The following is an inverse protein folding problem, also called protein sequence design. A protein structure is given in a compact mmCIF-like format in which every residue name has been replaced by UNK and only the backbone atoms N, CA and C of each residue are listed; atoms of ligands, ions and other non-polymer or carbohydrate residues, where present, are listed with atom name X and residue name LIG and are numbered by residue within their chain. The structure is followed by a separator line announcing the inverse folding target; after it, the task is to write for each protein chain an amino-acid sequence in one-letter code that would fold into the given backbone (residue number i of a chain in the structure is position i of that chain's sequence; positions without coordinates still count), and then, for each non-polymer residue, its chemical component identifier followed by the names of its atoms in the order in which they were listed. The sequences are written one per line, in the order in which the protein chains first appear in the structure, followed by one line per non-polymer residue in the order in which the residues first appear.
data_IF_481197083807
#
_entry.id   IF_481197083807
#
_cell.length_a   1.000
_cell.length_b   1.000
_cell.length_c   1.000
_cell.angle_alpha   90.00
_cell.angle_beta   90.00
_cell.angle_gamma   90.00
#
_symmetry.space_group_name_H-M   'P 1'
#
loop_
_entity.id
_entity.type
_entity.pdbx_description
1 polymer ?
#
# COMPACT_ATOMS: atom_id res chain seq x y z
N UNK A 1 0.90 -4.02 -18.05
CA UNK A 1 0.73 -3.70 -16.56
C UNK A 1 0.90 -5.14 -15.56
N UNK A 2 2.02 -5.01 -14.61
CA UNK A 2 1.23 -6.24 -14.30
C UNK A 2 0.85 -6.03 -12.69
N UNK A 3 -0.26 -7.09 -12.87
CA UNK A 3 -1.04 -6.92 -10.83
C UNK A 3 -0.21 -7.23 -10.24
N UNK A 4 0.30 -6.52 -9.18
CA UNK A 4 1.04 -7.17 -8.15
C UNK A 4 0.43 -8.51 -6.97
N UNK A 5 -1.03 -8.01 -6.36
CA UNK A 5 -1.78 -8.21 -5.72
C UNK A 5 -3.77 -7.98 -5.98
N UNK A 6 -4.34 -8.50 -5.95
CA UNK A 6 -6.07 -8.70 -5.83
C UNK A 6 -6.74 -7.72 -4.87
N UNK A 7 -7.58 -7.33 -5.17
CA UNK A 7 -9.24 -7.05 -4.08
C UNK A 7 -9.04 -8.13 -3.22
N UNK A 8 -9.06 -8.25 -1.38
CA UNK A 8 -8.74 -9.10 -0.55
C UNK A 8 -8.03 -9.87 -0.84
N UNK A 9 -7.06 -9.82 -1.53
CA UNK A 9 -6.07 -11.19 -1.56
C UNK A 9 -4.66 -10.69 -0.40
N UNK A 10 -4.52 -11.75 0.29
CA UNK A 10 -3.72 -11.61 1.95
C UNK A 10 -2.67 -12.18 0.96
N UNK A 11 -1.54 -11.68 1.40
CA UNK A 11 -0.17 -12.59 1.32
C UNK A 11 0.22 -12.68 2.74
N UNK A 12 1.45 -13.63 2.76
CA UNK A 12 2.31 -13.53 3.70
C UNK A 12 3.88 -12.96 3.40
N UNK A 13 3.78 -12.05 2.92
CA UNK A 13 4.97 -11.50 2.24
C UNK A 13 4.84 -9.85 2.30
N UNK A 14 5.75 -8.87 2.75
CA UNK A 14 5.84 -7.18 2.70
C UNK A 14 6.37 -7.02 1.57
N UNK A 15 5.58 -6.15 0.94
CA UNK A 15 6.31 -5.65 0.03
C UNK A 15 6.60 -4.01 -0.09
N UNK A 16 7.66 -3.86 -0.65
CA UNK A 16 8.20 -2.45 -0.93
C UNK A 16 8.49 -1.95 -1.91
N UNK A 17 8.23 -0.73 -2.53
CA UNK A 17 8.90 -0.16 -4.03
C UNK A 17 10.61 0.29 -3.80
N UNK A 18 11.05 -0.50 -4.31
CA UNK A 18 12.92 -0.65 -4.99
C UNK A 18 13.15 0.62 -5.77
N UNK A 19 11.97 0.46 -6.87
CA UNK A 19 12.20 1.60 -8.31
C UNK A 19 11.17 1.42 -8.68
N UNK A 20 10.61 2.59 -9.26
CA UNK A 20 9.61 2.99 -9.91
C UNK A 20 8.29 3.10 -9.64
N UNK A 21 7.32 3.03 -9.45
CA UNK A 21 5.94 3.34 -9.18
C UNK A 21 5.04 2.50 -9.43
N UNK A 22 4.05 2.36 -8.69
CA UNK A 22 2.31 1.17 -8.52
C UNK A 22 1.30 2.34 -8.08
N UNK A 23 0.59 1.52 -8.49
CA UNK A 23 -1.09 2.35 -8.18
C UNK A 23 -1.76 1.26 -7.27
N UNK A 24 -2.20 1.92 -6.85
CA UNK A 24 -3.38 0.82 -5.80
C UNK A 24 -4.53 1.58 -6.25
N UNK A 25 -5.39 1.12 -6.76
CA UNK A 25 -6.62 0.89 -7.13
C UNK A 25 -7.92 0.52 -6.82
N UNK A 26 -9.07 1.20 -6.70
CA UNK A 26 -9.98 -0.06 -6.74
C UNK A 26 -10.97 0.46 -7.98
N UNK A 27 -12.00 -0.96 -7.92
CA UNK A 27 -13.02 -0.56 -9.30
C UNK A 27 -14.50 0.14 -9.22
N UNK A 28 -14.60 0.68 -9.41
CA UNK A 28 -15.90 1.23 -9.90
C UNK A 28 -17.55 0.79 -10.33
N UNK A 29 -18.77 0.46 -9.58
CA UNK A 29 -19.12 -0.20 -10.25
C UNK A 29 -19.64 -0.55 -11.54
N UNK A 30 -18.41 0.14 -12.72
CA UNK A 30 -18.94 0.04 -13.98
C UNK A 30 -17.51 -0.37 -14.33
N UNK A 31 -16.83 -1.03 -13.36
CA UNK A 31 -15.70 -1.24 -14.19
C UNK A 31 -14.24 -0.48 -14.34
N UNK A 32 -14.48 1.00 -14.02
CA UNK A 32 -13.15 1.75 -13.80
C UNK A 32 -12.50 1.94 -12.98
N UNK A 33 -11.62 1.93 -13.04
CA UNK A 33 -10.25 2.13 -12.21
C UNK A 33 -10.35 3.35 -11.26
N UNK A 34 -10.51 3.38 -10.46
CA UNK A 34 -10.05 4.53 -9.31
C UNK A 34 -8.96 4.62 -8.46
N UNK A 35 -8.12 5.53 -9.04
CA UNK A 35 -6.40 4.93 -7.97
C UNK A 35 -6.79 5.98 -6.61
N UNK A 36 -6.32 5.48 -6.10
CA UNK A 36 -6.07 5.77 -4.41
C UNK A 36 -4.93 6.63 -4.17
N UNK A 37 -3.85 5.91 -4.52
CA UNK A 37 -2.17 5.98 -4.09
C UNK A 37 -1.16 5.96 -5.81
N UNK A 38 -0.58 6.44 -5.27
CA UNK A 38 0.22 6.22 -6.43
C UNK A 38 1.75 5.95 -4.99
N UNK A 39 2.73 5.09 -5.09
CA UNK A 39 3.75 4.76 -4.39
C UNK A 39 4.60 4.57 -4.64
N UNK A 40 6.18 4.93 -4.36
CA UNK A 40 7.19 4.94 -4.99
C UNK A 40 8.33 4.52 -4.23
N UNK A 41 9.37 4.79 -4.40
CA UNK A 41 10.24 4.16 -4.18
C UNK A 41 9.96 4.40 -2.61
N UNK A 42 10.69 3.25 -1.58
CA UNK A 42 10.74 3.08 -0.17
C UNK A 42 9.25 3.05 0.67
N UNK A 43 7.90 2.92 -0.27
CA UNK A 43 7.00 3.25 0.31
C UNK A 43 6.41 1.64 0.04
N UNK A 44 5.35 1.42 1.05
CA UNK A 44 4.94 0.01 1.93
C UNK A 44 3.75 -0.35 0.74
N UNK A 45 3.78 -1.85 0.28
CA UNK A 45 2.45 -1.46 -0.69
C UNK A 45 1.33 -2.12 0.30
N UNK A 46 1.33 -2.76 1.47
CA UNK A 46 0.48 -3.65 1.95
C UNK A 46 -0.12 -2.67 2.53
N UNK A 47 -1.40 -2.90 2.77
CA UNK A 47 -2.21 -2.35 3.67
C UNK A 47 -2.28 -2.58 5.10
N UNK A 48 -2.12 -3.79 5.05
CA UNK A 48 -3.00 -4.40 6.66
C UNK A 48 -1.48 -5.85 6.65
N UNK A 49 -0.08 -5.07 7.98
CA UNK A 49 0.77 -6.25 8.51
C UNK A 49 0.60 -6.86 9.65
N UNK A 50 0.31 -6.14 10.73
CA UNK A 50 -0.32 -6.05 12.08
C UNK A 50 -1.70 -7.38 12.18
N UNK A 51 -2.04 -6.89 11.75
CA UNK A 51 -3.52 -7.13 11.99
C UNK A 51 -4.02 -8.06 10.98
N UNK A 52 -2.95 -8.50 9.51
CA UNK A 52 -3.11 -9.57 9.05
C UNK A 52 -4.22 -9.73 8.10
N UNK A 53 -5.17 -8.89 7.52
CA UNK A 53 -5.96 -8.31 6.99
C UNK A 53 -6.09 -8.25 5.27
N UNK A 54 -6.56 -8.76 4.35
CA UNK A 54 -7.07 -9.02 3.27
C UNK A 54 -6.23 -7.52 2.72
N UNK A 55 -5.51 -7.22 1.36
CA UNK A 55 -5.79 -5.95 1.06
C UNK A 55 -7.41 -5.47 0.30
N UNK A 56 -7.29 -4.68 0.79
CA UNK A 56 -8.42 -3.56 0.02
C UNK A 56 -8.22 -3.48 -1.53
N UNK A 57 -7.43 -3.08 -2.07
CA UNK A 57 -6.99 -2.67 -3.32
C UNK A 57 -6.36 -3.34 -4.14
N UNK A 58 -6.22 -3.30 -5.55
CA UNK A 58 -5.55 -3.74 -6.48
C UNK A 58 -4.38 -2.99 -6.25
N UNK A 59 -3.21 -3.90 -6.81
CA UNK A 59 -1.88 -3.14 -6.96
C UNK A 59 -1.28 -3.56 -8.04
N UNK A 60 -0.93 -2.89 -9.12
CA UNK A 60 -0.62 -2.48 -9.92
C UNK A 60 0.71 -1.87 -10.47
N UNK A 61 1.57 -2.21 -11.44
CA UNK A 61 2.75 -1.78 -11.85
C UNK A 61 2.38 -0.48 -12.50
N UNK A 62 2.70 0.49 -12.43
CA UNK A 62 2.30 2.63 -13.29
C UNK A 62 3.53 2.18 -14.52
N UNK A 63 4.32 1.85 -14.33
CA UNK A 63 5.34 1.57 -15.22
C UNK A 63 6.45 0.60 -14.65
N UNK A 64 7.99 0.12 -15.14
CA UNK A 64 8.97 -1.05 -14.67
C UNK A 64 9.07 -0.35 -13.16
N UNK A 65 9.32 -1.54 -12.80
CA UNK A 65 9.00 -1.19 -11.17
C UNK A 65 10.24 -2.67 -10.85
N UNK A 66 10.88 -2.02 -9.33
CA UNK A 66 11.41 -3.44 -9.38
C UNK A 66 10.75 -3.43 -7.50
N UNK A 67 10.13 -4.62 -7.05
CA UNK A 67 9.65 -4.50 -6.19
C UNK A 67 10.61 -6.03 -4.73
N UNK A 68 11.14 -5.07 -3.08
CA UNK A 68 11.34 -5.83 -2.28
C UNK A 68 10.28 -6.67 -1.74
N UNK A 69 10.66 -7.77 -1.59
CA UNK A 69 9.58 -9.04 -0.55
C UNK A 69 10.28 -9.32 0.55
N UNK A 70 9.75 -9.35 1.26
CA UNK A 70 10.45 -10.20 2.74
C UNK A 70 8.71 -10.75 3.17
N UNK A 71 9.42 -11.91 3.71
CA UNK A 71 8.59 -12.98 4.08
C UNK A 71 8.35 -11.95 5.55
N UNK A 72 6.95 -12.25 5.73
CA UNK A 72 5.91 -11.69 6.94
C UNK A 72 6.62 -12.08 8.23
N UNK A 73 6.58 -12.70 8.39
CA UNK A 73 6.87 -13.17 10.01
C UNK A 73 8.24 -12.67 10.52
N UNK A 74 9.52 -13.13 9.36
CA UNK A 74 10.53 -12.22 10.15
C UNK A 74 10.72 -10.63 10.29
N UNK A 75 9.88 -10.31 9.35
CA UNK A 75 9.79 -8.55 9.29
C UNK A 75 9.06 -7.88 10.56
N UNK A 76 8.25 -8.69 10.91
CA UNK A 76 7.08 -8.26 12.08
C UNK A 76 7.95 -8.64 13.27
N UNK A 77 8.85 -9.89 13.58
CA UNK A 77 9.47 -10.19 14.43
C UNK A 77 10.97 -8.41 14.61
N UNK A 78 10.98 -8.07 14.09
CA UNK A 78 12.40 -7.30 13.53
C UNK A 78 11.50 -5.84 13.70
N UNK A 79 10.75 -5.87 13.34
CA UNK A 79 9.57 -4.96 13.89
C UNK A 79 9.55 -4.51 15.67
N UNK A 80 9.09 -5.75 16.42
CA UNK A 80 9.20 -6.31 17.45
C UNK A 80 10.05 -5.87 18.42
N UNK A 81 11.45 -5.88 17.74
CA UNK A 81 13.09 -4.95 18.05
C UNK A 81 13.70 -3.93 17.69
N UNK A 82 13.07 -3.54 16.71
CA UNK A 82 13.30 -2.24 16.55
C UNK A 82 12.26 -0.95 16.31
N UNK A 83 12.43 -0.25 17.50
CA UNK A 83 11.53 0.90 17.29
C UNK A 83 11.85 1.96 16.32
N UNK A 84 12.21 1.96 15.50
CA UNK A 84 12.73 3.18 14.69
C UNK A 84 12.14 2.25 13.26
N UNK A 85 12.13 1.17 13.07
CA UNK A 85 11.69 0.28 12.06
C UNK A 85 10.03 0.24 12.19
N UNK A 86 9.48 -0.33 13.52
CA UNK A 86 8.31 0.50 13.85
C UNK A 86 7.88 1.69 13.52
N UNK A 87 8.47 2.79 13.92
CA UNK A 87 8.19 4.07 13.95
C UNK A 87 7.44 4.72 12.35
N UNK A 88 8.97 3.70 11.37
CA UNK A 88 8.87 4.15 9.89
C UNK A 88 7.98 3.53 9.48
N UNK A 89 7.53 2.12 9.67
CA UNK A 89 5.85 1.71 9.46
C UNK A 89 5.04 2.44 9.92
N UNK A 90 4.73 3.03 10.48
CA UNK A 90 3.53 3.80 11.16
C UNK A 90 3.65 5.15 10.78
N UNK A 91 4.66 5.54 10.22
CA UNK A 91 4.71 6.77 9.53
C UNK A 91 4.21 6.55 7.88
N UNK A 92 4.27 5.67 7.23
CA UNK A 92 4.34 4.83 6.05
C UNK A 92 2.23 4.62 6.18
N UNK A 93 1.93 4.62 6.94
CA UNK A 93 0.09 4.19 7.55
C UNK A 93 -0.48 5.58 7.56
N UNK A 94 0.26 6.35 8.37
CA UNK A 94 -0.57 7.74 8.74
C UNK A 94 -0.15 8.69 7.44
N UNK A 95 0.70 8.54 6.65
CA UNK A 95 0.93 9.30 5.45
C UNK A 95 -0.32 9.18 4.82
N UNK A 96 -0.55 7.76 4.46
CA UNK A 96 -1.66 7.06 3.19
C UNK A 96 -3.08 7.82 4.16
N UNK A 97 -2.95 7.47 5.77
CA UNK A 97 -4.65 7.51 5.64
C UNK A 97 -4.66 9.64 5.66
N UNK A 98 -3.71 10.15 6.18
CA UNK A 98 -3.88 11.70 5.93
C UNK A 98 -4.29 12.23 4.50
N UNK A 99 -3.60 11.07 3.58
CA UNK A 99 -3.67 11.82 1.72
C UNK A 99 -5.04 10.83 1.64
N UNK A 100 -5.76 9.78 2.41
CA UNK A 100 -6.78 9.62 1.54
C UNK A 100 -8.25 10.78 2.69
N UNK A 101 -7.94 11.28 3.82
CA UNK A 101 -8.33 12.15 4.44
C UNK A 101 -8.64 13.71 3.65
N UNK A 102 -7.33 13.96 3.25
CA UNK A 102 -7.22 14.77 2.59
C UNK A 102 -8.16 14.63 0.81
N UNK A 103 -8.26 13.72 0.38
CA UNK A 103 -8.79 13.33 -0.99
C UNK A 103 -10.40 13.51 -0.40
N UNK A 104 -10.98 13.27 0.59
CA UNK A 104 -12.18 13.13 0.91
C UNK A 104 -12.31 14.87 1.09
N UNK A 105 -12.02 15.29 1.55
CA UNK A 105 -12.05 16.52 1.94
C UNK A 105 -12.11 17.53 0.64
N UNK A 106 -11.60 17.36 -0.12
CA UNK A 106 -11.25 17.88 -1.87
C UNK A 106 -12.67 17.58 -2.30
N UNK A 107 -13.17 16.62 -2.42
CA UNK A 107 -14.53 16.05 -2.61
C UNK A 107 -15.45 16.76 -2.59
N UNK A 108 -15.45 16.82 -1.19
CA UNK A 108 -16.66 17.37 0.01
C UNK A 108 -16.79 18.73 -0.46
N UNK A 109 -15.41 19.39 -0.33
CA UNK A 109 -15.40 20.92 -0.96
C UNK A 109 -16.08 21.45 -1.69
N UNK A 110 -16.40 20.39 -2.68
CA UNK A 110 -16.51 20.67 -4.26
C UNK A 110 -18.31 21.25 -4.30
N UNK A 111 -18.58 20.14 -3.68
CA UNK A 111 -20.33 20.44 -3.36
C UNK A 111 -20.80 22.09 -2.98
#
# INVERSE_FOLDING_TARGET
KEVIFFFFFRTKTVYFVYSGEVMLYNLTKHGNRKVIFILGKGQLLNQSIVSKKPNALFCEAACPVQILEIAEEPFLHLMEQSHDLTRAVLREYERNLWRMGHQLKNRWSEK
#
